data_IF_162226089510
#
_entry.id   IF_162226089510
#
_cell.length_a   1.000
_cell.length_b   1.000
_cell.length_c   1.000
_cell.angle_alpha   90.00
_cell.angle_beta   90.00
_cell.angle_gamma   90.00
#
_symmetry.space_group_name_H-M   'P 1'
#
loop_
_entity.id
_entity.type
_entity.pdbx_description
1 polymer ?
#
# COMPACT_ATOMS: atom_id res chain seq x y z
N UNK A 1 16.20 17.73 -5.24
CA UNK A 1 15.25 16.57 -4.79
C UNK A 1 14.30 17.14 -3.72
N UNK A 2 12.65 16.90 -4.72
CA UNK A 2 11.10 17.52 -3.61
C UNK A 2 10.55 16.21 -3.41
N UNK A 3 10.24 16.27 -2.25
CA UNK A 3 9.31 15.00 -1.75
C UNK A 3 7.58 15.70 -1.11
N UNK A 4 7.08 14.91 -1.91
CA UNK A 4 5.54 15.06 -1.76
C UNK A 4 5.27 14.42 -0.61
N UNK A 5 4.81 15.48 0.36
CA UNK A 5 4.30 15.40 1.93
C UNK A 5 2.78 14.62 2.04
N UNK A 6 2.27 14.88 1.28
CA UNK A 6 0.55 14.84 1.40
C UNK A 6 0.30 14.70 0.21
N UNK A 7 -0.76 14.00 -0.06
CA UNK A 7 -1.33 12.98 -1.80
C UNK A 7 -2.96 12.87 -0.94
N UNK A 8 -4.03 13.21 -1.32
CA UNK A 8 -5.29 12.53 -1.18
C UNK A 8 -5.82 11.90 -3.00
N UNK A 9 -6.51 11.04 -2.90
CA UNK A 9 -7.13 9.98 -3.76
C UNK A 9 -7.90 9.81 -3.68
N UNK A 10 -9.07 9.57 -4.25
CA UNK A 10 -10.52 8.80 -4.15
C UNK A 10 -9.85 7.56 -4.60
N UNK A 11 -10.11 6.87 -3.86
CA UNK A 11 -10.70 5.08 -4.39
C UNK A 11 -12.27 4.74 -3.77
N UNK A 12 -12.98 5.36 -5.33
CA UNK A 12 -13.69 4.89 -5.31
C UNK A 12 -13.85 4.57 -7.31
N UNK A 13 -15.14 4.18 -7.50
CA UNK A 13 -15.14 4.09 -9.06
C UNK A 13 -15.02 4.63 -10.11
N UNK A 14 -14.83 6.54 -9.66
CA UNK A 14 -14.05 7.31 -10.27
C UNK A 14 -12.62 7.66 -9.77
N UNK A 15 -11.92 6.98 -9.06
CA UNK A 15 -10.74 7.20 -8.73
C UNK A 15 -9.96 7.53 -9.23
N UNK A 16 -9.68 6.85 -10.97
CA UNK A 16 -9.07 6.96 -12.08
C UNK A 16 -9.37 8.46 -12.62
N UNK A 17 -10.07 9.50 -12.12
CA UNK A 17 -10.43 10.65 -11.95
C UNK A 17 -10.13 11.76 -11.02
N UNK A 18 -9.47 10.93 -10.43
CA UNK A 18 -9.45 11.79 -8.90
C UNK A 18 -8.99 13.19 -9.34
N UNK A 19 -9.00 14.12 -8.94
CA UNK A 19 -8.51 15.32 -8.46
C UNK A 19 -7.00 15.14 -8.34
N UNK A 20 -6.73 14.59 -7.18
CA UNK A 20 -5.60 13.95 -6.50
C UNK A 20 -4.49 13.68 -7.47
N UNK A 21 -4.90 12.87 -8.64
CA UNK A 21 -4.04 12.39 -9.76
C UNK A 21 -4.08 13.19 -10.55
N UNK A 22 -4.27 14.27 -10.91
CA UNK A 22 -4.21 15.27 -12.15
C UNK A 22 -3.37 16.21 -11.20
N UNK A 23 -3.39 16.58 -9.79
CA UNK A 23 -2.46 17.82 -9.24
C UNK A 23 -0.93 17.47 -9.47
N UNK A 24 -0.79 16.13 -8.84
CA UNK A 24 0.70 15.50 -9.60
C UNK A 24 1.22 15.91 -10.59
N UNK A 25 0.84 15.75 -12.33
CA UNK A 25 0.83 16.77 -13.13
C UNK A 25 1.85 18.28 -13.02
N UNK A 26 1.06 19.07 -12.21
CA UNK A 26 1.18 20.87 -12.10
C UNK A 26 2.07 20.30 -11.19
N UNK A 27 2.05 19.61 -9.62
CA UNK A 27 3.20 19.55 -8.83
C UNK A 27 4.45 19.20 -9.17
N UNK A 28 4.20 18.11 -10.17
CA UNK A 28 6.08 17.85 -10.99
C UNK A 28 6.10 19.21 -12.16
N UNK A 29 5.60 19.44 -12.91
CA UNK A 29 5.82 20.20 -13.60
C UNK A 29 6.63 22.02 -12.36
N UNK A 30 5.97 21.81 -11.29
CA UNK A 30 6.80 23.31 -10.85
C UNK A 30 8.06 22.66 -10.29
N UNK A 31 7.86 21.54 -9.81
CA UNK A 31 9.64 21.38 -9.38
C UNK A 31 10.59 21.12 -10.25
N UNK A 32 10.14 20.58 -11.65
CA UNK A 32 11.06 20.80 -12.82
C UNK A 32 11.20 22.11 -13.04
N UNK A 33 10.41 23.46 -13.19
CA UNK A 33 10.38 24.48 -13.08
C UNK A 33 11.48 25.28 -12.03
N UNK A 34 11.19 24.74 -10.81
CA UNK A 34 12.01 25.18 -9.82
C UNK A 34 13.66 24.87 -9.61
N UNK A 35 13.69 23.99 -10.66
CA UNK A 35 15.08 23.11 -10.74
C UNK A 35 15.24 21.73 -9.73
N UNK A 36 14.58 21.21 -9.19
CA UNK A 36 14.41 20.07 -8.86
C UNK A 36 15.13 18.82 -9.81
N UNK A 37 16.16 17.79 -9.44
CA UNK A 37 16.38 17.04 -10.31
C UNK A 37 15.99 15.46 -9.95
N UNK A 38 14.60 15.41 -9.04
CA UNK A 38 14.32 14.38 -8.32
C UNK A 38 13.14 14.76 -7.63
N UNK A 39 11.96 13.84 -8.11
CA UNK A 39 10.64 14.44 -7.07
C UNK A 39 10.37 12.78 -7.00
N UNK A 40 10.06 12.83 -5.38
CA UNK A 40 9.61 11.79 -4.45
C UNK A 40 8.78 11.65 -3.74
N UNK A 41 7.63 10.42 -4.35
CA UNK A 41 6.48 9.87 -3.61
C UNK A 41 6.73 9.46 -2.42
N UNK A 42 7.56 9.31 -1.64
CA UNK A 42 7.88 8.87 -0.32
C UNK A 42 7.67 7.48 -0.39
N UNK A 43 7.83 6.57 0.72
CA UNK A 43 7.49 5.41 1.08
C UNK A 43 6.17 4.85 0.51
N UNK A 44 5.89 3.74 0.41
CA UNK A 44 4.73 3.30 -0.64
C UNK A 44 4.53 2.53 -1.72
N UNK A 45 3.65 1.73 -1.96
CA UNK A 45 3.83 0.81 -3.55
C UNK A 45 1.97 0.82 -4.20
N UNK A 46 2.07 2.13 -4.01
CA UNK A 46 0.58 2.23 -4.43
C UNK A 46 0.92 2.08 -6.44
N UNK A 47 -0.38 1.94 -7.14
CA UNK A 47 -0.56 1.84 -8.44
C UNK A 47 0.25 3.38 -8.91
N UNK A 48 -0.19 4.32 -8.56
CA UNK A 48 0.20 5.88 -9.34
C UNK A 48 1.88 6.38 -9.21
N UNK A 49 2.18 5.65 -8.05
CA UNK A 49 3.55 5.95 -7.93
C UNK A 49 4.55 5.06 -8.68
N UNK A 50 4.23 3.71 -9.57
CA UNK A 50 4.59 3.41 -10.25
C UNK A 50 4.46 4.00 -11.75
N UNK A 51 3.66 4.67 -12.00
CA UNK A 51 3.26 4.94 -13.26
C UNK A 51 4.04 6.36 -13.45
N UNK A 52 4.41 7.15 -12.06
CA UNK A 52 5.27 8.43 -12.30
C UNK A 52 7.08 7.90 -11.81
N UNK A 53 6.94 6.87 -10.83
CA UNK A 53 8.89 7.23 -10.52
C UNK A 53 9.05 5.59 -11.73
N UNK A 54 10.27 6.11 -12.19
CA UNK A 54 11.40 5.36 -12.84
C UNK A 54 12.59 5.31 -11.65
N UNK A 55 12.67 5.92 -10.45
CA UNK A 55 13.77 5.23 -9.60
C UNK A 55 12.80 4.21 -8.66
N UNK A 56 13.28 3.30 -8.23
CA UNK A 56 13.24 2.06 -7.34
C UNK A 56 13.74 2.05 -6.30
N UNK A 57 13.48 2.75 -5.01
CA UNK A 57 14.28 3.08 -3.85
C UNK A 57 13.82 2.22 -3.22
N UNK A 58 14.76 1.05 -2.52
CA UNK A 58 14.59 -0.47 -1.65
C UNK A 58 14.59 0.25 0.08
N UNK A 59 13.57 0.02 0.84
CA UNK A 59 13.66 0.50 2.14
C UNK A 59 13.96 -0.79 2.73
N UNK A 60 14.97 -0.84 4.04
CA UNK A 60 15.01 -1.98 4.78
C UNK A 60 15.12 -1.40 5.87
N UNK A 61 14.41 -1.95 7.15
CA UNK A 61 14.12 -2.20 8.41
C UNK A 61 15.43 -2.73 8.99
N UNK A 62 16.55 -2.09 9.81
CA UNK A 62 17.79 -2.73 10.76
C UNK A 62 17.22 -2.35 11.51
N UNK A 63 17.68 -3.91 12.45
CA UNK A 63 17.62 -4.15 13.89
C UNK A 63 18.78 -4.47 14.34
N UNK A 64 19.33 -3.96 15.69
CA UNK A 64 20.83 -3.77 15.71
C UNK A 64 20.61 -4.19 17.42
N UNK A 65 20.44 -5.27 17.46
CA UNK A 65 20.29 -6.04 19.23
C UNK A 65 21.58 -5.83 19.67
N UNK A 66 21.76 -5.00 20.55
CA UNK A 66 23.18 -5.01 21.47
C UNK A 66 22.80 -6.35 23.24
N UNK A 67 21.61 -7.16 23.37
CA UNK A 67 21.91 -7.82 24.38
C UNK A 67 20.66 -9.09 24.03
N UNK A 68 21.35 -10.33 24.65
CA UNK A 68 20.93 -11.24 24.25
C UNK A 68 19.50 -11.27 24.24
N UNK A 69 18.60 -10.69 25.76
CA UNK A 69 16.97 -9.80 25.54
C UNK A 69 16.56 -9.73 23.91
N UNK A 70 17.55 -8.90 23.72
CA UNK A 70 17.32 -8.12 22.31
C UNK A 70 17.69 -8.82 21.14
N UNK A 71 18.34 -9.84 20.97
CA UNK A 71 18.52 -10.84 20.09
C UNK A 71 16.97 -11.49 20.09
N UNK A 72 16.33 -12.30 21.02
CA UNK A 72 15.63 -12.81 21.01
C UNK A 72 13.95 -12.00 20.77
N UNK A 73 14.44 -10.41 21.22
CA UNK A 73 12.92 -9.97 20.41
C UNK A 73 13.33 -9.60 18.80
N UNK A 74 14.16 -9.25 18.30
CA UNK A 74 14.64 -8.90 17.25
C UNK A 74 14.01 -10.59 15.88
N UNK A 75 13.96 -11.79 16.47
CA UNK A 75 14.26 -12.79 16.12
C UNK A 75 12.30 -12.97 16.13
N UNK A 76 11.83 -12.74 16.78
CA UNK A 76 10.47 -12.50 17.19
C UNK A 76 9.37 -11.62 16.30
N UNK A 77 10.12 -10.32 16.39
CA UNK A 77 9.80 -9.94 15.27
C UNK A 77 9.69 -9.89 14.03
N UNK A 78 11.01 -9.95 13.46
CA UNK A 78 11.47 -10.60 12.25
C UNK A 78 10.78 -12.02 11.58
N UNK A 79 10.43 -12.57 12.24
CA UNK A 79 9.33 -14.51 12.29
C UNK A 79 8.06 -13.61 12.43
N UNK A 80 7.36 -12.75 13.03
CA UNK A 80 5.95 -11.67 12.71
C UNK A 80 6.11 -11.12 11.61
N UNK A 81 7.04 -10.75 11.08
CA UNK A 81 6.39 -10.11 9.78
C UNK A 81 6.98 -10.48 8.61
N UNK A 82 7.69 -11.56 8.58
CA UNK A 82 7.44 -12.45 7.72
C UNK A 82 6.22 -13.40 7.10
N UNK A 83 5.36 -14.00 8.42
CA UNK A 83 4.76 -14.70 8.70
C UNK A 83 3.05 -13.43 8.31
N UNK A 84 3.16 -12.34 8.39
CA UNK A 84 2.38 -11.10 8.46
C UNK A 84 2.38 -11.27 6.28
N UNK A 85 3.97 -10.57 5.99
CA UNK A 85 3.82 -11.15 5.03
C UNK A 85 3.07 -11.54 3.56
N UNK A 86 3.63 -13.31 4.16
CA UNK A 86 3.46 -14.49 3.70
C UNK A 86 1.69 -14.24 3.59
N UNK A 87 1.13 -13.94 5.02
CA UNK A 87 -0.35 -14.04 4.98
C UNK A 87 -1.32 -13.11 3.82
N UNK A 88 -0.47 -11.71 4.10
CA UNK A 88 -0.83 -11.04 3.29
C UNK A 88 -0.15 -10.82 1.54
N UNK A 89 0.45 -11.64 1.02
CA UNK A 89 1.12 -11.86 -0.29
C UNK A 89 0.26 -12.90 -0.87
N UNK A 90 -0.60 -13.90 0.00
CA UNK A 90 -0.85 -15.12 -0.38
C UNK A 90 -2.60 -14.89 -0.99
N UNK A 91 -2.84 -14.88 -2.24
CA UNK A 91 -3.92 -14.85 -2.93
C UNK A 91 -4.68 -16.00 -2.32
N UNK A 92 -4.43 -17.13 -2.13
CA UNK A 92 -4.82 -18.34 -2.02
C UNK A 92 -5.15 -18.56 -0.62
N UNK A 93 -4.73 -17.60 0.52
CA UNK A 93 -4.93 -16.93 1.43
C UNK A 93 -6.44 -16.29 1.39
N UNK A 94 -6.41 -15.17 1.03
CA UNK A 94 -7.62 -14.41 0.92
C UNK A 94 -8.50 -15.25 0.03
N UNK A 95 -8.06 -15.92 -0.68
CA UNK A 95 -9.39 -16.68 -1.47
C UNK A 95 -10.40 -17.53 -0.26
N UNK A 96 -9.33 -18.24 0.57
CA UNK A 96 -9.89 -19.40 1.08
C UNK A 96 -10.89 -18.14 2.44
N UNK A 97 -9.81 -17.11 2.82
CA UNK A 97 -10.91 -16.35 3.75
C UNK A 97 -12.18 -16.02 3.13
N UNK A 98 -12.08 -15.45 1.84
CA UNK A 98 -13.33 -14.86 1.22
C UNK A 98 -14.60 -16.29 1.08
N UNK A 99 -14.04 -17.27 0.81
CA UNK A 99 -14.87 -18.83 0.98
C UNK A 99 -15.45 -19.27 2.58
N UNK A 100 -14.31 -18.80 3.54
CA UNK A 100 -15.06 -18.76 4.81
C UNK A 100 -15.65 -17.81 5.62
N UNK A 101 -15.48 -16.42 5.07
CA UNK A 101 -16.47 -15.37 5.04
C UNK A 101 -17.73 -15.65 4.35
N UNK A 102 -17.84 -15.99 3.51
CA UNK A 102 -19.19 -16.58 2.69
C UNK A 102 -20.12 -17.69 3.15
N UNK A 103 -19.41 -18.89 3.82
CA UNK A 103 -20.26 -19.51 4.31
C UNK A 103 -20.25 -19.33 5.54
N UNK A 104 -19.79 -18.40 6.66
CA UNK A 104 -20.09 -17.53 7.75
C UNK A 104 -21.16 -17.35 7.46
N UNK A 105 -21.67 -15.90 6.53
CA UNK A 105 -22.39 -14.90 6.89
C UNK A 105 -23.48 -15.58 5.96
N UNK A 106 -23.78 -16.78 6.09
CA UNK A 106 -25.11 -17.54 6.16
C UNK A 106 -25.81 -17.05 5.18
N UNK A 107 -26.42 -17.72 3.88
CA UNK A 107 -27.67 -17.35 2.71
C UNK A 107 -27.87 -16.14 2.91
N UNK A 108 -27.63 -15.28 1.67
CA UNK A 108 -28.65 -13.93 1.05
C UNK A 108 -30.01 -14.68 1.97
N UNK A 109 -31.03 -13.68 2.06
CA UNK A 109 -32.33 -14.64 2.08
C UNK A 109 -32.73 -14.30 1.10
N UNK A 110 -34.11 -14.90 0.07
CA UNK A 110 -34.41 -14.36 -1.38
C UNK A 110 -34.91 -13.09 -1.25
N UNK A 111 -34.58 -12.35 -2.53
CA UNK A 111 -35.45 -11.59 -2.54
C UNK A 111 -36.78 -11.44 -3.16
N UNK A 112 -37.64 -10.45 -2.46
CA UNK A 112 -39.02 -11.01 -2.45
C UNK A 112 -38.98 -9.93 -3.76
N UNK A 113 -39.75 -10.62 -4.88
CA UNK A 113 -40.54 -9.85 -5.75
C UNK A 113 -41.85 -9.94 -5.67
N UNK A 114 -42.02 -9.03 -5.18
CA UNK A 114 -43.62 -8.66 -5.93
C UNK A 114 -44.11 -6.94 -5.47
N UNK A 115 -44.53 -7.10 -6.52
CA UNK A 115 -45.49 -6.06 -7.38
C UNK A 115 -45.51 -4.45 -7.61
#
# INVERSE_FOLDING_TARGET
RLICEFGAIAEDDLGHASPGDFMFFDNIQEACETGFEVYDFSVGDEPYKRLWCDIETRHFEVLVPLTVKGRMLALTLRQGARLKAFVKNSPTIWKLTKVLRRKAAGQPAPAEEDS
#
